data_IF_129845080705
#
_entry.id   IF_129845080705
#
_cell.length_a   1.000
_cell.length_b   1.000
_cell.length_c   1.000
_cell.angle_alpha   90.00
_cell.angle_beta   90.00
_cell.angle_gamma   90.00
#
_symmetry.space_group_name_H-M   'P 1'
#
loop_
_entity.id
_entity.type
_entity.pdbx_description
1 polymer ?
#
# COMPACT_ATOMS: atom_id res chain seq x y z
N UNK A 1 5.73 -1.69 -6.54
CA UNK A 1 4.24 -1.61 -6.65
C UNK A 1 3.90 -1.39 -7.92
N UNK A 2 2.72 -2.41 -8.74
CA UNK A 2 2.14 -2.29 -9.95
C UNK A 2 1.21 -1.69 -9.03
N UNK A 3 0.50 -0.68 -9.28
CA UNK A 3 -1.17 0.25 -9.01
C UNK A 3 -1.69 -0.87 -7.95
N UNK A 4 -1.50 -1.27 -6.74
CA UNK A 4 -1.79 -2.01 -5.79
C UNK A 4 -2.59 -3.67 -6.44
N UNK A 5 -2.73 -3.90 -7.27
CA UNK A 5 -3.40 -5.13 -7.51
C UNK A 5 -2.94 -6.44 -6.93
N UNK A 6 -1.21 -6.41 -6.35
CA UNK A 6 -1.14 -7.09 -5.50
C UNK A 6 -2.27 -6.98 -3.71
N UNK A 7 -2.26 -6.04 -3.38
CA UNK A 7 -2.78 -5.54 -2.65
C UNK A 7 -4.09 -6.11 -2.34
N UNK A 8 -4.91 -6.01 -3.43
CA UNK A 8 -6.33 -6.71 -3.42
C UNK A 8 -6.31 -8.18 -3.06
N UNK A 9 -5.49 -8.83 -3.80
CA UNK A 9 -5.10 -10.71 -3.77
C UNK A 9 -4.76 -10.47 -1.79
N UNK A 10 -3.66 -9.95 -1.39
CA UNK A 10 -3.22 -9.77 -0.05
C UNK A 10 -4.86 -9.58 1.43
N UNK A 11 -5.30 -8.57 1.16
CA UNK A 11 -6.25 -8.35 1.56
C UNK A 11 -7.62 -9.04 1.89
N UNK A 12 -8.01 -9.20 0.39
CA UNK A 12 -8.31 -10.89 0.21
C UNK A 12 -8.39 -12.26 0.84
N UNK A 13 -7.16 -12.71 0.83
CA UNK A 13 -6.68 -13.88 1.21
C UNK A 13 -6.62 -13.63 2.60
N UNK A 14 -6.36 -12.68 3.30
CA UNK A 14 -6.02 -12.68 4.63
C UNK A 14 -7.36 -12.62 5.62
N UNK A 15 -8.36 -11.95 4.83
CA UNK A 15 -9.74 -12.02 5.74
C UNK A 15 -10.46 -13.14 5.17
N UNK A 16 -10.43 -14.24 3.82
CA UNK A 16 -10.93 -15.47 3.91
C UNK A 16 -10.13 -16.63 4.75
N UNK A 17 -8.86 -16.60 4.22
CA UNK A 17 -8.33 -18.04 4.79
C UNK A 17 -7.14 -17.64 5.93
N UNK A 18 -7.70 -16.80 6.91
CA UNK A 18 -6.87 -16.49 8.02
C UNK A 18 -8.40 -15.73 9.04
N UNK A 19 -9.39 -15.37 8.32
CA UNK A 19 -10.20 -14.37 9.17
C UNK A 19 -9.22 -12.93 9.67
N UNK A 20 -8.19 -12.14 9.02
CA UNK A 20 -7.77 -11.33 9.57
C UNK A 20 -7.87 -10.36 8.59
N UNK A 21 -8.93 -9.38 9.49
CA UNK A 21 -8.99 -7.84 8.54
C UNK A 21 -8.57 -7.65 8.45
N UNK A 22 -7.05 -7.30 7.14
CA UNK A 22 -6.19 -6.42 7.01
C UNK A 22 -6.76 -4.60 6.77
N UNK A 23 -6.23 -3.95 7.45
CA UNK A 23 -6.49 -2.13 7.46
C UNK A 23 -5.14 -1.55 6.72
N UNK A 24 -5.28 -1.17 5.34
CA UNK A 24 -4.95 -0.28 4.54
C UNK A 24 -4.48 1.24 5.42
N UNK A 25 -3.43 1.55 5.75
CA UNK A 25 -3.10 3.20 5.41
C UNK A 25 -2.46 4.33 4.57
N UNK A 26 -3.68 4.65 3.87
CA UNK A 26 -2.90 5.46 2.70
C UNK A 26 -2.82 7.06 2.61
N UNK A 27 -2.42 7.40 1.62
CA UNK A 27 -2.01 8.67 1.62
C UNK A 27 -3.53 9.74 1.25
N UNK A 28 -4.08 11.14 1.59
CA UNK A 28 -5.14 11.17 2.09
C UNK A 28 -5.85 11.37 0.63
N UNK A 29 -4.77 11.65 -0.57
CA UNK A 29 -5.08 11.85 -1.96
C UNK A 29 -5.40 10.64 -2.51
N UNK A 30 -5.38 9.79 -2.00
CA UNK A 30 -5.91 8.10 -2.67
C UNK A 30 -7.35 8.38 -1.79
N UNK A 31 -8.00 9.15 -1.09
CA UNK A 31 -9.51 9.14 -0.64
C UNK A 31 -10.16 10.78 -0.87
N UNK A 32 -9.87 11.02 -2.02
CA UNK A 32 -9.91 12.73 -2.79
C UNK A 32 -10.60 12.06 -4.06
N UNK A 33 -12.03 12.49 -4.52
CA UNK A 33 -13.10 12.34 -5.71
C UNK A 33 -12.03 12.73 -6.79
N UNK A 34 -11.34 14.10 -6.89
CA UNK A 34 -10.43 14.58 -7.54
C UNK A 34 -8.97 14.30 -7.95
N UNK A 35 -8.89 12.86 -7.88
CA UNK A 35 -7.37 11.81 -7.34
C UNK A 35 -7.77 11.25 -9.11
N UNK A 36 -8.89 11.34 -9.67
CA UNK A 36 -9.00 10.51 -11.00
C UNK A 36 -7.71 9.93 -12.14
N UNK A 37 -6.70 11.09 -11.95
CA UNK A 37 -5.73 11.57 -12.70
C UNK A 37 -4.74 10.49 -12.79
N UNK A 38 -4.53 9.68 -11.65
CA UNK A 38 -3.40 8.76 -11.18
C UNK A 38 -4.39 7.48 -11.45
N UNK A 39 -5.40 6.84 -10.74
CA UNK A 39 -6.07 6.11 -10.89
C UNK A 39 -6.54 5.48 -12.14
N UNK A 40 -6.55 4.25 -12.78
CA UNK A 40 -6.68 3.65 -14.04
C UNK A 40 -8.50 3.39 -13.61
N UNK A 41 -8.87 3.86 -13.13
CA UNK A 41 -10.73 3.67 -12.62
C UNK A 41 -10.70 4.62 -11.66
N UNK A 42 -12.29 5.33 -11.80
CA UNK A 42 -12.61 5.83 -11.15
C UNK A 42 -12.98 5.10 -9.78
N UNK A 43 -13.56 3.77 -10.15
CA UNK A 43 -14.12 2.31 -9.80
C UNK A 43 -13.42 2.10 -8.00
N UNK A 44 -11.85 2.33 -8.18
CA UNK A 44 -11.00 2.07 -7.31
C UNK A 44 -10.95 2.92 -6.12
N UNK A 45 -11.64 4.10 -5.83
CA UNK A 45 -12.06 4.73 -4.99
C UNK A 45 -12.83 4.23 -3.83
N UNK A 46 -13.78 3.48 -4.73
CA UNK A 46 -14.83 3.30 -3.81
C UNK A 46 -14.41 1.73 -3.10
N UNK A 47 -13.35 0.88 -4.07
CA UNK A 47 -12.64 0.01 -3.65
C UNK A 47 -11.59 -0.15 -2.56
N UNK A 48 -10.78 0.59 -2.41
CA UNK A 48 -9.71 1.36 -0.69
C UNK A 48 -11.01 1.26 0.37
N UNK A 49 -12.59 2.28 0.09
CA UNK A 49 -12.97 2.42 1.61
C UNK A 49 -13.83 0.81 1.81
N UNK A 50 -14.41 0.39 0.49
CA UNK A 50 -14.62 -0.76 0.74
C UNK A 50 -14.00 -1.92 1.66
N UNK A 51 -12.60 -1.88 1.35
CA UNK A 51 -11.87 -2.98 1.73
C UNK A 51 -11.59 -2.36 3.59
N UNK A 52 -12.39 -1.26 3.69
CA UNK A 52 -11.53 -0.40 5.01
C UNK A 52 -10.29 -0.02 5.65
N UNK A 53 -9.79 0.70 3.98
CA UNK A 53 -8.69 1.20 4.40
C UNK A 53 -8.93 2.68 4.49
N UNK A 54 -7.99 3.52 5.83
CA UNK A 54 -8.29 5.03 6.03
C UNK A 54 -7.19 5.82 5.36
N UNK A 55 -6.98 7.32 5.48
CA UNK A 55 -6.13 7.97 5.60
C UNK A 55 -4.88 8.44 6.52
N UNK A 56 -4.01 8.08 5.93
CA UNK A 56 -3.03 8.13 7.00
C UNK A 56 -3.32 9.37 7.57
N UNK A 57 -2.77 8.83 9.38
CA UNK A 57 -2.76 10.31 10.04
C UNK A 57 -2.38 9.47 11.90
N UNK A 58 -1.92 10.40 12.41
CA UNK A 58 -1.54 9.44 13.58
C UNK A 58 -2.39 9.34 14.51
N UNK A 59 -3.99 9.65 14.33
CA UNK A 59 -5.12 9.93 15.32
C UNK A 59 -5.77 8.52 14.57
N UNK A 60 -5.45 8.24 13.54
CA UNK A 60 -6.33 6.98 12.64
C UNK A 60 -5.55 5.82 12.87
N UNK A 61 -3.98 5.87 12.73
CA UNK A 61 -2.99 4.98 13.27
C UNK A 61 -3.13 4.51 14.45
N UNK A 62 -3.40 5.37 15.59
CA UNK A 62 -3.58 5.42 16.96
C UNK A 62 -4.96 4.37 17.13
N UNK A 63 -5.93 4.84 16.75
CA UNK A 63 -6.96 4.01 16.28
C UNK A 63 -6.89 3.06 16.60
N UNK A 64 -6.63 2.59 15.16
CA UNK A 64 -6.18 1.06 14.55
C UNK A 64 -5.00 0.17 15.65
N UNK A 65 -4.24 0.74 15.82
CA UNK A 65 -3.55 -0.07 17.11
C UNK A 65 -4.29 -0.30 18.41
N UNK A 66 -5.07 0.52 18.66
CA UNK A 66 -5.95 0.46 19.94
C UNK A 66 -6.81 -0.83 20.11
N UNK A 67 -7.47 -0.65 18.49
CA UNK A 67 -8.33 -2.12 18.93
C UNK A 67 -7.52 -3.03 17.92
N UNK A 68 -6.35 -3.40 18.30
CA UNK A 68 -5.66 -4.19 18.41
C UNK A 68 -6.15 -4.93 16.51
N UNK A 69 -6.31 -4.12 15.35
CA UNK A 69 -6.36 -4.20 13.94
C UNK A 69 -5.15 -4.69 13.66
N UNK A 70 -5.07 -5.19 12.46
CA UNK A 70 -3.85 -5.18 11.59
C UNK A 70 -3.63 -4.17 10.85
N UNK A 71 -2.62 -3.84 10.79
CA UNK A 71 -2.85 -2.48 9.68
C UNK A 71 -1.98 -2.57 8.75
N UNK A 72 -2.00 -2.45 7.88
CA UNK A 72 -0.63 -2.07 6.17
C UNK A 72 -0.52 -0.78 6.09
N UNK A 73 1.26 -0.62 6.22
CA UNK A 73 1.95 0.42 5.85
C UNK A 73 2.80 0.59 5.19
N UNK A 74 3.12 1.50 3.83
CA UNK A 74 4.23 0.97 3.58
C UNK A 74 5.47 2.74 4.23
N UNK A 75 6.31 2.22 4.81
CA UNK A 75 7.14 3.38 5.79
C UNK A 75 7.82 4.83 4.90
N UNK A 76 7.95 4.41 3.53
CA UNK A 76 8.76 5.30 2.52
C UNK A 76 7.49 6.24 1.71
N UNK A 77 6.13 5.71 2.49
CA UNK A 77 4.49 6.70 2.25
C UNK A 77 4.65 6.76 0.47
N UNK A 78 4.20 7.58 -0.01
CA UNK A 78 3.49 7.77 -1.66
C UNK A 78 5.08 7.48 -2.11
N UNK A 79 6.04 8.04 -1.61
CA UNK A 79 7.53 7.89 -2.72
C UNK A 79 7.85 6.57 -3.16
N UNK A 80 7.33 5.30 -2.49
CA UNK A 80 7.02 4.42 -2.67
C UNK A 80 6.19 3.20 -4.10
N UNK A 81 4.72 3.92 -3.78
CA UNK A 81 4.12 4.00 -4.11
C UNK A 81 4.22 4.68 -5.92
N UNK A 82 5.06 5.95 -6.59
CA UNK A 82 5.28 6.47 -7.64
C UNK A 82 7.23 6.80 -7.53
N UNK A 83 7.73 5.54 -7.51
CA UNK A 83 8.56 5.41 -8.30
C UNK A 83 9.30 6.35 -9.53
N UNK A 84 10.16 6.98 -9.93
CA UNK A 84 10.56 7.28 -10.92
C UNK A 84 11.64 5.71 -11.64
N UNK A 85 11.45 6.08 -13.10
CA UNK A 85 12.34 5.28 -13.95
C UNK A 85 14.19 5.59 -13.16
N UNK A 86 14.56 4.23 -12.84
CA UNK A 86 16.01 4.46 -12.33
C UNK A 86 15.99 4.47 -10.56
N UNK A 87 14.71 4.44 -10.28
CA UNK A 87 14.81 4.08 -8.78
C UNK A 87 14.01 3.14 -8.32
N UNK A 88 14.24 2.10 -9.16
CA UNK A 88 13.84 0.39 -8.96
C UNK A 88 14.16 0.12 -7.67
N UNK A 89 13.71 -0.41 -6.35
CA UNK A 89 14.36 -1.41 -5.49
C UNK A 89 14.69 -0.54 -4.63
N UNK A 90 14.72 1.11 -4.59
CA UNK A 90 15.03 2.36 -3.16
C UNK A 90 14.06 2.28 -2.27
N UNK A 91 14.19 1.79 -1.02
CA UNK A 91 13.70 2.00 -0.05
C UNK A 91 14.03 3.67 0.48
N UNK A 92 12.71 4.56 0.72
CA UNK A 92 12.55 6.01 1.11
C UNK A 92 12.28 6.29 2.77
N UNK A 93 13.25 5.37 3.63
CA UNK A 93 12.45 5.21 5.15
C UNK A 93 12.79 6.43 5.92
N UNK A 94 11.96 7.12 6.51
CA UNK A 94 12.48 8.33 7.35
C UNK A 94 13.37 7.89 8.05
N UNK A 95 14.27 9.19 8.53
CA UNK A 95 15.26 8.82 9.64
C UNK A 95 14.70 8.62 10.96
N UNK A 96 13.35 9.11 11.46
CA UNK A 96 12.31 8.91 12.28
C UNK A 96 11.32 8.35 12.41
N UNK A 97 11.06 6.94 12.40
CA UNK A 97 10.09 5.85 11.48
C UNK A 97 8.78 6.01 13.15
N UNK A 98 8.18 6.82 12.67
CA UNK A 98 6.90 7.14 13.61
C UNK A 98 6.15 5.87 13.96
N UNK A 99 6.19 4.72 13.05
CA UNK A 99 5.60 3.43 12.92
C UNK A 99 5.70 2.54 13.91
N UNK A 100 6.91 2.43 14.33
CA UNK A 100 7.83 1.91 15.05
C UNK A 100 8.01 2.49 16.79
N UNK A 101 7.60 3.73 16.89
CA UNK A 101 6.95 3.99 18.15
C UNK A 101 5.91 3.80 18.36
N UNK A 102 5.12 3.62 17.78
CA UNK A 102 3.19 3.62 17.57
C UNK A 102 3.35 2.55 17.88
N UNK A 103 3.95 1.23 17.08
CA UNK A 103 3.76 -0.07 17.18
C UNK A 103 4.55 -0.57 18.40
N UNK A 104 5.61 0.17 19.48
CA UNK A 104 6.28 -0.42 20.49
C UNK A 104 5.04 0.18 21.45
N UNK A 105 4.31 1.26 21.52
CA UNK A 105 3.31 1.59 22.37
C UNK A 105 2.63 0.99 22.61
N UNK A 106 1.90 0.32 21.34
CA UNK A 106 0.65 -0.77 21.97
C UNK A 106 1.41 -2.23 21.97
N UNK A 107 2.48 -2.37 21.80
CA UNK A 107 2.84 -3.83 21.62
C UNK A 107 2.71 -4.70 20.64
N UNK A 108 2.39 -4.01 19.45
CA UNK A 108 2.02 -4.49 18.14
C UNK A 108 3.37 -5.62 17.39
N UNK A 109 2.82 -6.75 17.07
CA UNK A 109 4.18 -7.29 16.11
C UNK A 109 4.26 -6.04 14.94
N UNK A 110 5.36 -6.28 14.91
CA UNK A 110 5.93 -5.63 12.87
C UNK A 110 6.34 -7.10 12.28
N UNK A 111 5.39 -7.03 11.03
CA UNK A 111 5.51 -8.58 10.33
C UNK A 111 6.23 -7.85 9.21
N UNK A 112 6.99 -7.95 8.47
CA UNK A 112 7.70 -7.84 7.17
C UNK A 112 7.16 -8.30 6.54
N UNK A 113 6.94 -7.38 5.07
CA UNK A 113 6.76 -8.19 3.94
C UNK A 113 7.08 -7.50 2.77
N UNK A 114 7.04 -8.25 1.59
CA UNK A 114 7.47 -7.37 -0.06
C UNK A 114 7.52 -8.61 -1.31
N UNK A 115 7.70 -7.60 -2.32
CA UNK A 115 6.51 -7.96 -3.28
C UNK A 115 7.51 -8.09 -5.10
N UNK A 116 7.85 -9.44 -5.25
CA UNK A 116 9.19 -9.50 -6.18
C UNK A 116 8.85 -10.00 -7.20
N UNK A 117 8.88 -9.21 -8.72
CA UNK A 117 8.92 -9.66 -9.98
C UNK A 117 7.67 -8.84 -10.62
N UNK A 118 7.32 -7.28 -10.31
CA UNK A 118 6.35 -6.05 -10.71
C UNK A 118 6.97 -5.28 -11.63
N UNK A 119 9.06 -5.10 -11.45
CA UNK A 119 9.79 -4.66 -12.33
C UNK A 119 10.05 -5.41 -13.74
N UNK A 120 9.95 -6.66 -13.65
CA UNK A 120 10.31 -7.83 -14.80
C UNK A 120 8.73 -7.60 -15.22
N UNK A 121 7.87 -7.81 -14.65
CA UNK A 121 5.84 -7.98 -15.77
C UNK A 121 5.77 -7.02 -16.26
N UNK A 122 6.78 -5.88 -16.14
CA UNK A 122 6.22 -4.54 -16.82
C UNK A 122 7.41 -4.42 -18.41
N UNK A 123 8.49 -4.93 -17.98
CA UNK A 123 9.26 -4.64 -18.80
C UNK A 123 9.39 -6.12 -20.26
N UNK A 124 9.10 -6.94 -19.44
CA UNK A 124 8.56 -7.70 -20.39
C UNK A 124 7.06 -7.51 -21.35
N UNK A 125 5.92 -7.16 -20.50
CA UNK A 125 5.21 -6.37 -21.66
C UNK A 125 5.64 -5.15 -22.57
N UNK A 126 6.26 -4.31 -21.99
CA UNK A 126 6.77 -3.26 -22.89
C UNK A 126 8.06 -3.23 -23.99
N UNK A 127 8.59 -4.52 -23.58
CA UNK A 127 9.15 -5.16 -24.73
C UNK A 127 8.37 -6.18 -25.51
N UNK A 128 7.65 -6.85 -25.19
CA UNK A 128 6.40 -7.48 -26.11
C UNK A 128 5.84 -6.64 -27.08
N UNK A 129 5.78 -5.22 -26.43
CA UNK A 129 4.70 -3.98 -27.35
C UNK A 129 5.25 -3.28 -28.03
N UNK A 130 6.72 -3.39 -27.94
CA UNK A 130 7.88 -2.75 -28.77
C UNK A 130 8.24 -3.47 -29.82
N UNK A 131 8.25 -4.72 -29.91
CA UNK A 131 8.63 -5.59 -30.55
C UNK A 131 7.74 -6.35 -32.21
N UNK A 132 7.12 -5.43 -31.99
CA UNK A 132 5.67 -5.68 -33.17
C UNK A 132 5.74 -4.57 -34.04
N UNK A 133 6.25 -3.69 -34.26
CA UNK A 133 7.08 -2.86 -35.47
C UNK A 133 8.28 -3.29 -35.95
#
# INVERSE_FOLDING_TARGET
>A
MLLGLDLGHLVSRLLTDKNIHLRGIAHPFMFERDSEVIMLDPSSFDGMRLVGAVPVSAANFYKLLSRKSAVLLYPGGAREAIHKKGEEYKLFWPEQSEFVRMASRFGATIIPFAVVGEGDLLEVYINSASSSH
#
